data_IF_423760416479
#
_entry.id   IF_423760416479
#
_cell.length_a   1.000
_cell.length_b   1.000
_cell.length_c   1.000
_cell.angle_alpha   90.00
_cell.angle_beta   90.00
_cell.angle_gamma   90.00
#
_symmetry.space_group_name_H-M   'P 1'
#
loop_
_entity.id
_entity.type
_entity.pdbx_description
1 polymer ?
#
# COMPACT_ATOMS: atom_id res chain seq x y z
N UNK A 1 -0.04 -18.07 5.05
CA UNK A 1 0.02 -16.65 4.92
C UNK A 1 -0.18 -16.30 3.89
N UNK A 2 -0.93 -14.96 3.79
CA UNK A 2 -0.88 -14.68 2.59
C UNK A 2 -0.13 -12.80 2.95
N UNK A 3 0.82 -12.62 1.77
CA UNK A 3 1.05 -11.15 1.90
C UNK A 3 0.84 -10.06 0.56
N UNK A 4 1.12 -8.84 1.06
CA UNK A 4 0.88 -7.67 0.14
C UNK A 4 1.47 -6.51 0.10
N UNK A 5 2.48 -6.92 -0.97
CA UNK A 5 3.52 -5.54 -0.56
C UNK A 5 2.86 -4.50 -2.07
N UNK A 6 2.92 -3.73 -1.19
CA UNK A 6 2.54 -2.07 -1.91
C UNK A 6 3.66 -1.02 -1.85
N UNK A 7 3.67 -0.50 -3.00
CA UNK A 7 5.26 0.34 -3.23
C UNK A 7 4.81 1.40 -4.19
N UNK A 8 4.22 2.40 -3.54
CA UNK A 8 3.73 4.01 -3.81
C UNK A 8 4.46 4.99 -4.02
N UNK A 9 5.38 4.94 -5.30
CA UNK A 9 6.17 5.75 -5.61
C UNK A 9 5.42 7.31 -6.14
N UNK A 10 6.12 8.09 -6.39
CA UNK A 10 5.60 9.60 -7.01
C UNK A 10 4.60 9.35 -8.22
N UNK A 11 3.89 8.23 -9.15
CA UNK A 11 3.54 8.44 -10.09
C UNK A 11 3.01 6.99 -10.34
N UNK A 12 3.32 5.89 -9.71
CA UNK A 12 3.13 4.95 -10.15
C UNK A 12 2.54 3.87 -8.51
N UNK A 13 1.76 3.05 -8.47
CA UNK A 13 1.69 2.44 -7.55
C UNK A 13 1.56 0.47 -7.67
N UNK A 14 2.53 -0.03 -7.17
CA UNK A 14 2.98 -1.13 -7.66
C UNK A 14 1.77 -2.27 -6.49
N UNK A 15 1.17 -3.24 -6.61
CA UNK A 15 0.83 -4.25 -5.54
C UNK A 15 1.01 -5.26 -5.39
N UNK A 16 1.80 -6.47 -5.06
CA UNK A 16 2.21 -8.09 -5.33
C UNK A 16 1.51 -8.59 -3.91
N UNK A 17 0.88 -9.47 -4.65
CA UNK A 17 0.34 -10.78 -3.80
C UNK A 17 1.51 -11.82 -3.82
N UNK A 18 2.21 -12.20 -2.87
CA UNK A 18 3.18 -12.70 -2.53
C UNK A 18 2.48 -14.36 -1.34
N UNK A 19 2.78 -15.23 -1.51
CA UNK A 19 2.83 -16.86 -0.47
C UNK A 19 3.36 -17.16 0.70
N UNK A 20 3.30 -17.60 1.79
CA UNK A 20 3.81 -17.14 2.87
C UNK A 20 4.95 -18.29 2.46
N UNK A 21 6.25 -18.46 1.27
CA UNK A 21 7.66 -18.44 0.88
C UNK A 21 8.18 -17.40 0.37
N UNK A 22 6.98 -16.09 0.24
CA UNK A 22 7.31 -15.46 -0.48
C UNK A 22 7.31 -15.08 -2.36
N UNK A 23 6.83 -16.07 -2.55
CA UNK A 23 6.93 -16.16 -4.26
C UNK A 23 5.53 -15.31 -4.37
N UNK A 24 5.83 -14.42 -5.19
CA UNK A 24 5.25 -13.40 -5.80
C UNK A 24 3.65 -14.33 -6.63
N UNK A 25 2.88 -14.17 -6.41
CA UNK A 25 1.42 -14.66 -7.31
C UNK A 25 0.87 -14.09 -8.07
N UNK A 26 0.75 -12.96 -7.88
CA UNK A 26 0.05 -11.82 -8.72
C UNK A 26 0.43 -10.39 -8.68
N UNK A 27 0.49 -9.54 -9.27
CA UNK A 27 0.89 -8.20 -9.22
C UNK A 27 -0.16 -7.06 -10.19
N UNK A 28 -0.41 -6.11 -9.68
CA UNK A 28 -1.08 -4.78 -10.15
C UNK A 28 -0.12 -3.48 -10.37
N UNK A 29 -0.42 -3.02 -11.18
CA UNK A 29 0.04 -1.33 -10.76
C UNK A 29 -0.96 -0.38 -11.62
N UNK A 30 -0.89 0.38 -10.35
CA UNK A 30 -2.00 1.75 -10.99
C UNK A 30 -1.58 2.92 -10.51
N UNK A 31 -2.28 3.72 -10.53
CA UNK A 31 -1.73 5.47 -10.35
C UNK A 31 -1.36 5.71 -8.81
N UNK A 32 -0.41 6.05 -8.85
CA UNK A 32 0.16 7.55 -8.11
C UNK A 32 -1.34 7.41 -6.51
N UNK A 33 -0.64 7.02 -5.43
CA UNK A 33 -1.46 7.41 -4.06
C UNK A 33 -0.65 8.06 -2.81
N UNK A 34 -0.21 9.01 -3.98
CA UNK A 34 0.74 10.55 -3.36
C UNK A 34 -0.15 11.55 -2.88
N UNK A 35 -0.04 11.76 -1.69
CA UNK A 35 -1.27 13.08 -1.23
C UNK A 35 -1.42 14.06 -1.65
N UNK A 36 -0.14 14.46 -2.32
CA UNK A 36 0.22 15.64 -3.01
C UNK A 36 -0.34 16.68 -4.00
N UNK A 37 -0.43 15.04 -5.11
CA UNK A 37 -0.65 14.60 -6.58
C UNK A 37 -2.15 14.10 -6.70
N UNK A 38 -2.77 13.52 -5.55
CA UNK A 38 -3.98 13.06 -6.12
C UNK A 38 -5.04 13.46 -4.44
N UNK A 39 -6.26 13.33 -5.05
CA UNK A 39 -7.28 13.51 -4.33
C UNK A 39 -7.68 12.49 -3.26
N UNK A 40 -7.57 12.69 -1.94
CA UNK A 40 -7.77 11.69 -0.85
C UNK A 40 -8.79 10.60 -1.08
N UNK A 41 -9.86 10.72 -1.75
CA UNK A 41 -10.36 9.49 -2.03
C UNK A 41 -10.27 9.11 -2.61
N UNK A 42 -9.63 9.68 -3.83
CA UNK A 42 -8.65 8.59 -4.78
C UNK A 42 -7.84 7.66 -4.41
N UNK A 43 -6.80 7.86 -3.57
CA UNK A 43 -6.04 7.67 -2.91
C UNK A 43 -6.69 6.12 -2.29
N UNK A 44 -7.51 6.45 -1.57
CA UNK A 44 -8.55 5.63 -0.70
C UNK A 44 -8.85 4.70 -1.81
N UNK A 45 -9.63 4.96 -2.69
CA UNK A 45 -10.37 4.14 -3.77
C UNK A 45 -9.20 3.22 -4.41
N UNK A 46 -8.16 3.18 -4.96
CA UNK A 46 -6.98 3.02 -5.23
C UNK A 46 -6.55 1.63 -4.59
N UNK A 47 -6.47 1.89 -3.22
CA UNK A 47 -5.91 1.38 -2.11
C UNK A 47 -6.98 0.03 -1.99
N UNK A 48 -7.63 0.63 -1.56
CA UNK A 48 -8.50 -0.61 -1.53
C UNK A 48 -9.06 -1.44 -2.15
N UNK A 49 -9.14 -0.79 -3.49
CA UNK A 49 -9.69 -1.67 -4.97
C UNK A 49 -8.68 -2.62 -4.96
N UNK A 50 -7.61 -2.36 -4.80
CA UNK A 50 -6.11 -3.19 -5.88
C UNK A 50 -6.30 -4.45 -4.66
N UNK A 51 -6.04 -4.16 -3.11
CA UNK A 51 -5.83 -4.72 -2.43
C UNK A 51 -6.92 -5.92 -2.12
N UNK A 52 -8.58 -5.50 -2.46
CA UNK A 52 -9.31 -6.35 -2.39
C UNK A 52 -9.21 -7.08 -3.65
N UNK A 53 -8.98 -6.79 -5.21
CA UNK A 53 -8.89 -7.30 -5.91
C UNK A 53 -7.16 -8.80 -5.63
N UNK A 54 -6.59 -8.64 -5.22
CA UNK A 54 -5.39 -9.32 -4.98
C UNK A 54 -6.04 -10.56 -4.09
N UNK A 55 -7.00 -9.99 -2.96
CA UNK A 55 -7.46 -10.65 -1.72
C UNK A 55 -8.77 -10.38 -0.93
N UNK A 56 -9.61 -11.14 -1.58
CA UNK A 56 -11.14 -10.74 -1.41
C UNK A 56 -11.21 -11.39 -0.16
N UNK A 57 -10.87 -12.07 0.37
CA UNK A 57 -10.90 -12.65 1.73
C UNK A 57 -10.97 -12.16 2.97
N UNK A 58 -9.46 -10.96 3.03
CA UNK A 58 -8.64 -10.25 3.76
C UNK A 58 -8.10 -10.87 5.00
N UNK A 59 -7.64 -12.10 4.21
CA UNK A 59 -6.84 -12.48 4.99
C UNK A 59 -5.10 -12.30 5.36
N UNK A 60 -4.51 -11.53 3.80
CA UNK A 60 -3.13 -11.41 3.83
C UNK A 60 -2.73 -10.06 5.02
N UNK A 61 -1.26 -10.04 4.85
CA UNK A 61 -1.25 -9.11 6.10
C UNK A 61 -0.30 -7.66 5.01
N UNK A 62 -0.54 -7.10 4.93
CA UNK A 62 -0.30 -5.91 3.87
C UNK A 62 0.92 -4.92 4.70
N UNK A 63 1.74 -4.92 3.81
CA UNK A 63 3.09 -4.05 3.65
C UNK A 63 3.36 -3.00 2.92
N UNK A 64 3.43 -1.63 3.65
CA UNK A 64 2.85 -0.39 2.64
C UNK A 64 3.91 0.20 2.14
N UNK A 65 4.80 0.54 1.65
CA UNK A 65 5.29 1.31 1.30
C UNK A 65 5.34 2.99 0.60
N UNK A 66 4.92 3.89 0.89
CA UNK A 66 4.47 5.03 0.18
C UNK A 66 5.32 6.25 0.91
N UNK A 67 5.38 6.94 -0.60
CA UNK A 67 6.08 8.01 -0.96
C UNK A 67 5.26 9.06 0.10
N UNK A 68 6.70 9.99 0.61
CA UNK A 68 6.16 11.18 1.92
C UNK A 68 5.74 10.42 3.14
N UNK A 69 5.54 9.76 3.11
CA UNK A 69 5.75 8.79 4.91
C UNK A 69 6.34 9.08 5.95
N UNK A 70 6.08 9.75 6.77
CA UNK A 70 7.41 9.61 7.79
C UNK A 70 8.16 11.23 7.97
N UNK A 71 7.70 11.59 6.68
CA UNK A 71 8.65 13.12 6.27
C UNK A 71 8.11 14.52 7.23
N UNK A 72 6.98 14.54 7.05
CA UNK A 72 6.23 14.79 7.71
C UNK A 72 4.89 14.69 8.80
N UNK A 73 4.77 15.55 9.58
CA UNK A 73 3.80 15.15 10.71
C UNK A 73 2.10 14.96 9.76
N UNK A 74 1.83 16.31 8.85
CA UNK A 74 0.89 16.48 8.53
C UNK A 74 0.25 15.54 7.30
N UNK A 75 1.47 15.05 6.95
CA UNK A 75 1.43 14.06 5.15
C UNK A 75 1.56 12.90 6.23
N UNK A 76 2.18 12.18 7.22
CA UNK A 76 2.12 11.11 8.19
C UNK A 76 0.61 11.27 8.26
N UNK A 77 0.02 12.06 9.12
CA UNK A 77 -1.49 11.56 9.22
C UNK A 77 -2.38 11.65 8.49
N UNK A 78 -2.42 12.20 7.43
CA UNK A 78 -3.20 12.05 6.43
C UNK A 78 -3.23 10.35 5.27
N UNK A 79 -1.65 10.01 5.33
CA UNK A 79 -1.52 8.84 4.73
C UNK A 79 -2.00 7.63 5.85
N UNK A 80 -1.72 7.95 7.23
CA UNK A 80 -2.13 7.19 7.84
C UNK A 80 -3.99 7.23 8.06
N UNK A 81 -4.52 8.27 7.64
CA UNK A 81 -5.87 8.00 7.52
C UNK A 81 -6.27 7.17 6.56
N UNK A 82 -6.12 7.98 5.37
CA UNK A 82 -6.37 6.55 3.92
C UNK A 82 -5.79 5.55 4.53
N UNK A 83 -4.98 4.74 4.51
CA UNK A 83 -5.16 3.69 4.93
C UNK A 83 -5.61 2.80 5.80
N UNK A 84 -5.97 3.63 7.07
CA UNK A 84 -6.77 3.06 7.73
C UNK A 84 -7.82 2.45 7.53
N UNK A 85 -8.40 3.24 6.59
CA UNK A 85 -9.91 3.22 5.82
C UNK A 85 -9.68 2.52 4.41
N UNK A 86 -8.85 2.13 4.03
CA UNK A 86 -8.35 1.72 2.79
C UNK A 86 -8.27 0.24 2.42
N UNK A 87 -7.69 -0.21 4.24
CA UNK A 87 -7.00 -1.28 4.76
C UNK A 87 -8.18 -1.91 5.81
N UNK A 88 -9.21 -1.28 6.38
CA UNK A 88 -10.32 -1.74 7.06
C UNK A 88 -10.57 -3.14 6.10
N UNK A 89 -10.41 -4.19 7.91
CA UNK A 89 -10.46 -5.18 8.03
C UNK A 89 -9.39 -6.38 7.90
N UNK A 90 -7.82 -5.91 7.10
CA UNK A 90 -6.80 -6.27 6.87
C UNK A 90 -5.68 -5.70 8.19
N UNK A 91 -4.84 -6.67 8.43
CA UNK A 91 -3.81 -6.41 9.02
C UNK A 91 -2.71 -5.56 8.30
N UNK A 92 -1.80 -4.11 9.14
CA UNK A 92 -1.19 -3.83 7.82
C UNK A 92 0.23 -3.48 9.18
N UNK A 93 1.19 -2.93 8.41
CA UNK A 93 2.38 -1.65 8.72
C UNK A 93 2.78 -0.91 7.31
N UNK A 94 3.08 0.39 7.70
CA UNK A 94 3.21 1.48 6.90
C UNK A 94 4.54 1.51 7.13
N UNK A 95 5.74 2.07 5.64
CA UNK A 95 6.81 2.39 5.72
C UNK A 95 6.69 3.80 4.43
N UNK A 96 7.91 4.26 4.53
CA UNK A 96 8.34 4.99 3.69
C UNK A 96 8.82 4.13 2.27
N UNK A 97 8.57 4.96 1.02
CA UNK A 97 8.57 4.04 0.11
C UNK A 97 10.51 3.46 -0.40
N UNK A 98 11.37 4.26 0.14
CA UNK A 98 12.14 3.81 0.51
C UNK A 98 13.23 2.72 1.40
N UNK A 99 12.23 3.09 2.23
CA UNK A 99 12.22 1.72 3.77
C UNK A 99 11.77 0.31 2.58
N UNK A 100 10.32 0.40 2.19
CA UNK A 100 10.51 -0.99 1.77
C UNK A 100 10.93 -1.36 0.54
N UNK A 101 11.55 -0.29 -0.22
CA UNK A 101 12.81 -0.98 -1.26
C UNK A 101 14.06 -1.83 -0.76
N UNK A 102 14.09 -0.85 0.79
CA UNK A 102 15.60 -1.94 1.66
C UNK A 102 14.94 -3.29 2.07
N UNK A 103 13.94 -3.36 2.13
CA UNK A 103 13.32 -4.64 2.78
C UNK A 103 13.17 -5.14 1.56
N UNK A 104 12.49 -5.37 0.97
CA UNK A 104 12.54 -6.11 -0.27
C UNK A 104 13.70 -6.82 -1.23
N UNK A 105 15.27 -5.81 -0.59
CA UNK A 105 16.11 -6.40 -1.00
C UNK A 105 16.56 -7.49 -0.83
#
# INVERSE_FOLDING_TARGET
MLYIGIDGGGTKTKFVLYDENGQSLKEIVDDSVHVLTQDYQKCIDILRTNVNALDPTHQAFIVAGLAGYGNQEELKRKIEDICRIAFLGYQYLLYNDVQIAMIGA
#
